data_IF_659424793688
#
_entry.id   IF_659424793688
#
_cell.length_a   1.000
_cell.length_b   1.000
_cell.length_c   1.000
_cell.angle_alpha   90.00
_cell.angle_beta   90.00
_cell.angle_gamma   90.00
#
_symmetry.space_group_name_H-M   'P 1'
#
loop_
_entity.id
_entity.type
_entity.pdbx_description
1 polymer ?
#
# COMPACT_ATOMS: atom_id res chain seq x y z
N UNK A 1 -46.30 34.83 -29.85
CA UNK A 1 -45.04 33.79 -29.91
C UNK A 1 -43.59 34.24 -29.22
N UNK A 2 -43.21 35.29 -28.55
CA UNK A 2 -42.11 35.22 -28.34
C UNK A 2 -42.32 35.08 -27.07
N UNK A 3 -43.21 34.93 -25.88
CA UNK A 3 -43.88 34.80 -24.75
C UNK A 3 -43.22 32.68 -24.59
N UNK A 4 -44.36 32.73 -25.06
CA UNK A 4 -44.33 31.26 -25.78
C UNK A 4 -42.46 30.64 -25.91
N UNK A 5 -41.58 30.92 -26.75
CA UNK A 5 -40.00 30.90 -26.83
C UNK A 5 -39.38 31.40 -25.40
N UNK A 6 -39.84 32.26 -24.82
CA UNK A 6 -38.69 32.10 -23.52
C UNK A 6 -38.97 31.37 -22.79
N UNK A 7 -40.48 30.69 -22.57
CA UNK A 7 -41.19 29.62 -21.60
C UNK A 7 -40.32 28.17 -21.81
N UNK A 8 -40.04 27.85 -23.30
CA UNK A 8 -39.84 26.56 -23.41
C UNK A 8 -37.80 27.01 -23.54
N UNK A 9 -37.10 28.19 -23.42
CA UNK A 9 -36.00 28.33 -23.43
C UNK A 9 -35.95 28.16 -22.23
N UNK A 10 -36.50 28.55 -21.17
CA UNK A 10 -36.33 28.75 -19.79
C UNK A 10 -36.22 27.21 -19.26
N UNK A 11 -37.57 26.63 -19.68
CA UNK A 11 -37.31 25.02 -19.42
C UNK A 11 -36.44 24.06 -20.08
N UNK A 12 -35.64 24.23 -21.17
CA UNK A 12 -34.74 23.57 -21.49
C UNK A 12 -33.50 23.84 -20.67
N UNK A 13 -33.12 25.15 -20.34
CA UNK A 13 -32.05 25.65 -19.33
C UNK A 13 -32.41 24.72 -17.73
N UNK A 14 -33.36 24.65 -17.50
CA UNK A 14 -34.09 24.56 -15.83
C UNK A 14 -33.28 22.71 -16.32
N UNK A 15 -34.29 22.36 -17.08
CA UNK A 15 -33.71 20.78 -17.06
C UNK A 15 -32.60 20.69 -17.31
N UNK A 16 -31.79 21.04 -18.13
CA UNK A 16 -30.59 20.75 -18.67
C UNK A 16 -29.11 20.95 -17.12
N UNK A 17 -29.98 21.89 -16.13
CA UNK A 17 -29.09 22.21 -15.09
C UNK A 17 -29.44 21.25 -14.18
N UNK A 18 -30.79 21.06 -13.83
CA UNK A 18 -31.13 19.80 -12.80
C UNK A 18 -30.51 18.30 -13.56
N UNK A 19 -30.16 18.26 -15.00
CA UNK A 19 -29.45 16.47 -15.19
C UNK A 19 -27.75 17.14 -14.45
N UNK A 20 -27.48 18.39 -14.82
CA UNK A 20 -25.78 18.38 -14.58
C UNK A 20 -26.06 17.69 -13.22
N UNK A 21 -27.07 18.99 -12.14
CA UNK A 21 -26.75 18.73 -11.13
C UNK A 21 -27.23 16.90 -10.21
N UNK A 22 -28.06 16.68 -11.03
CA UNK A 22 -28.25 15.10 -10.45
C UNK A 22 -26.74 14.06 -11.05
N UNK A 23 -26.06 14.60 -12.34
CA UNK A 23 -24.85 13.80 -12.73
C UNK A 23 -23.70 14.21 -11.87
N UNK A 24 -23.32 15.13 -10.94
CA UNK A 24 -22.70 15.85 -10.35
C UNK A 24 -22.71 14.80 -8.58
N UNK A 25 -24.40 14.74 -8.45
CA UNK A 25 -24.55 13.97 -7.36
C UNK A 25 -24.13 12.46 -7.73
N UNK A 26 -24.47 12.23 -8.51
CA UNK A 26 -24.06 10.65 -9.07
C UNK A 26 -22.84 9.86 -8.51
N UNK A 27 -22.20 10.80 -9.58
CA UNK A 27 -20.43 10.84 -9.05
C UNK A 27 -19.77 11.25 -7.62
N UNK A 28 -20.77 11.95 -7.46
CA UNK A 28 -20.49 12.09 -5.72
C UNK A 28 -20.53 10.94 -5.12
N UNK A 29 -21.53 10.38 -5.26
CA UNK A 29 -21.67 9.14 -4.55
C UNK A 29 -21.04 7.71 -4.59
N UNK A 30 -20.71 7.71 -6.17
CA UNK A 30 -19.98 6.87 -6.49
C UNK A 30 -18.51 6.72 -6.73
N UNK A 31 -18.08 8.17 -6.10
CA UNK A 31 -16.18 8.30 -5.54
C UNK A 31 -17.07 8.01 -3.98
N UNK A 32 -17.87 8.51 -3.32
CA UNK A 32 -18.18 7.87 -1.67
C UNK A 32 -17.92 6.15 -1.46
N UNK A 33 -18.77 5.91 -2.27
CA UNK A 33 -18.92 4.87 -2.27
C UNK A 33 -17.40 3.66 -2.49
N UNK A 34 -16.93 4.17 -3.74
CA UNK A 34 -15.52 4.01 -3.38
C UNK A 34 -14.71 4.34 -2.81
N UNK A 35 -14.86 5.15 -2.07
CA UNK A 35 -13.62 5.41 -0.63
C UNK A 35 -13.92 4.30 -0.10
N UNK A 36 -15.57 4.41 0.62
CA UNK A 36 -15.84 3.18 1.35
C UNK A 36 -15.70 1.96 1.18
N UNK A 37 -15.63 1.26 0.07
CA UNK A 37 -14.94 -0.19 -0.24
C UNK A 37 -13.29 -0.04 -0.14
N UNK A 38 -12.88 1.01 -0.44
CA UNK A 38 -11.25 1.24 -0.35
C UNK A 38 -11.10 0.96 0.90
N UNK A 39 -11.19 1.91 2.47
CA UNK A 39 -11.28 1.86 3.34
C UNK A 39 -11.67 0.10 3.76
N UNK A 40 -12.58 -0.28 3.47
CA UNK A 40 -13.00 -1.16 3.70
C UNK A 40 -11.75 -2.39 3.34
N UNK A 41 -11.14 -2.82 2.31
CA UNK A 41 -10.50 -3.48 1.77
C UNK A 41 -9.07 -2.74 2.57
N UNK A 42 -8.74 -2.10 3.02
CA UNK A 42 -7.57 -1.69 3.70
C UNK A 42 -7.23 -2.51 4.78
N UNK A 43 -8.51 -3.00 5.90
CA UNK A 43 -8.29 -3.50 6.64
C UNK A 43 -8.91 -4.96 5.95
N UNK A 44 -8.11 -5.78 6.06
CA UNK A 44 -7.81 -6.86 5.70
C UNK A 44 -8.61 -8.06 6.76
N UNK A 45 -9.71 -8.74 6.68
CA UNK A 45 -10.18 -9.39 7.67
C UNK A 45 -9.52 -10.34 8.17
N UNK A 46 -8.88 -10.74 6.82
CA UNK A 46 -7.89 -12.31 7.33
C UNK A 46 -6.67 -12.02 8.54
N UNK A 47 -6.23 -10.80 8.29
CA UNK A 47 -5.04 -10.54 8.73
C UNK A 47 -5.10 -10.03 10.35
N UNK A 48 -6.28 -9.07 10.80
CA UNK A 48 -6.97 -8.90 12.04
C UNK A 48 -7.10 -10.27 12.95
N UNK A 49 -7.77 -11.10 12.22
CA UNK A 49 -8.06 -12.84 12.73
C UNK A 49 -6.52 -13.59 12.93
N UNK A 50 -5.89 -13.44 11.93
CA UNK A 50 -4.42 -14.46 12.12
C UNK A 50 -3.43 -13.40 13.29
N UNK A 51 -3.55 -11.84 13.37
CA UNK A 51 -2.90 -11.36 14.17
C UNK A 51 -3.64 -11.53 15.35
N UNK A 52 -4.82 -11.49 15.94
CA UNK A 52 -5.45 -11.77 17.16
C UNK A 52 -5.21 -13.51 17.25
N UNK A 53 -4.87 -14.27 16.71
CA UNK A 53 -4.59 -15.95 16.67
C UNK A 53 -3.17 -15.50 16.99
N UNK A 54 -2.54 -15.34 16.91
CA UNK A 54 -0.89 -14.75 17.30
C UNK A 54 -1.00 -14.37 18.34
N UNK A 55 -1.83 -13.06 19.03
CA UNK A 55 -1.59 -12.60 19.93
C UNK A 55 -1.83 -13.83 21.45
N UNK A 56 -2.87 -14.30 20.82
CA UNK A 56 -3.55 -15.46 21.90
C UNK A 56 -2.50 -16.28 22.32
N UNK A 57 -1.49 -16.92 21.14
CA UNK A 57 -0.84 -18.31 20.90
C UNK A 57 0.64 -17.65 21.79
N UNK A 58 0.61 -16.07 21.50
CA UNK A 58 1.81 -15.59 22.60
C UNK A 58 1.94 -15.44 23.63
N UNK A 59 0.40 -15.29 24.49
CA UNK A 59 0.25 -15.28 25.60
C UNK A 59 -0.02 -16.72 26.66
N UNK A 60 -0.35 -17.59 25.37
CA UNK A 60 -0.56 -19.15 25.79
C UNK A 60 1.15 -19.54 26.05
N UNK A 61 1.94 -18.65 25.11
CA UNK A 61 3.69 -18.80 25.75
C UNK A 61 4.24 -18.47 26.89
N UNK A 62 4.07 -16.91 27.46
CA UNK A 62 4.46 -16.25 28.06
C UNK A 62 3.59 -14.67 28.02
N UNK A 63 3.47 -14.34 28.88
CA UNK A 63 2.78 -12.92 29.26
C UNK A 63 3.47 -11.94 29.11
N UNK A 64 4.57 -11.84 28.97
CA UNK A 64 5.03 -10.86 28.12
C UNK A 64 5.48 -10.65 26.92
N UNK A 65 5.37 -11.97 26.31
CA UNK A 65 5.13 -12.04 24.95
C UNK A 65 3.64 -11.71 24.42
N UNK A 66 2.59 -12.04 24.85
CA UNK A 66 1.33 -11.65 24.73
C UNK A 66 1.28 -10.13 24.66
N UNK A 67 1.74 -9.00 25.76
CA UNK A 67 1.93 -8.18 25.76
C UNK A 67 2.52 -7.41 24.43
N UNK A 68 3.63 -8.03 24.67
CA UNK A 68 4.83 -7.59 23.19
C UNK A 68 3.56 -7.30 21.87
N UNK A 69 2.88 -8.83 21.49
CA UNK A 69 2.40 -8.77 20.74
C UNK A 69 0.94 -8.10 20.27
N UNK A 70 0.68 -7.99 21.35
CA UNK A 70 -0.70 -6.78 21.51
C UNK A 70 -0.39 -5.50 21.09
N UNK A 71 0.97 -5.07 21.50
CA UNK A 71 1.65 -3.69 21.66
C UNK A 71 1.48 -3.50 19.98
N UNK A 72 2.40 -5.01 19.31
CA UNK A 72 2.98 -4.87 17.81
C UNK A 72 1.47 -4.50 17.04
N UNK A 73 0.61 -5.57 17.66
CA UNK A 73 -1.00 -5.43 16.55
C UNK A 73 -1.68 -4.30 16.89
N UNK A 74 -1.86 -3.13 17.93
CA UNK A 74 -2.23 -2.09 18.57
C UNK A 74 -1.49 -0.86 17.91
N UNK A 75 -0.45 -0.77 17.49
CA UNK A 75 0.36 -0.21 17.12
C UNK A 75 0.46 -0.19 15.15
N UNK A 76 0.11 -1.33 14.75
CA UNK A 76 -0.10 -1.86 13.31
C UNK A 76 -1.62 -1.24 13.19
N UNK A 77 -2.91 -1.60 13.77
CA UNK A 77 -3.78 -1.15 13.51
C UNK A 77 -3.98 0.01 13.79
N UNK A 78 -3.63 0.93 13.96
CA UNK A 78 -3.36 2.66 14.42
C UNK A 78 -3.04 3.08 12.96
N UNK A 79 -1.73 2.91 12.65
CA UNK A 79 -1.14 3.06 11.37
C UNK A 79 -1.94 3.31 10.39
N UNK A 80 -2.84 1.91 10.20
CA UNK A 80 -3.92 1.33 9.12
C UNK A 80 -4.75 2.64 9.31
N UNK A 81 -5.42 3.17 10.28
CA UNK A 81 -6.27 4.05 10.54
C UNK A 81 -6.70 5.34 10.17
N UNK A 82 -5.06 5.95 10.94
CA UNK A 82 -4.70 6.95 10.79
C UNK A 82 -3.94 7.50 9.65
N UNK A 83 -3.61 6.37 8.49
CA UNK A 83 -3.93 7.31 7.49
C UNK A 83 -4.79 7.73 6.64
N UNK A 84 -4.12 9.05 6.29
CA UNK A 84 -5.40 9.49 5.00
C UNK A 84 -4.67 9.49 3.98
N UNK A 85 -5.59 8.81 3.34
CA UNK A 85 -5.67 8.13 1.50
C UNK A 85 -4.71 8.97 0.70
N UNK A 86 -4.15 9.93 0.94
CA UNK A 86 -3.20 10.90 0.40
C UNK A 86 -2.18 11.18 0.88
N UNK A 87 -1.70 10.87 2.30
CA UNK A 87 -0.88 11.31 3.19
C UNK A 87 0.53 10.69 2.28
N UNK A 88 1.44 11.51 2.20
CA UNK A 88 2.87 11.47 1.86
C UNK A 88 3.85 11.35 3.39
N UNK A 89 4.26 10.72 3.37
CA UNK A 89 5.26 10.04 4.55
C UNK A 89 6.30 9.71 4.39
N UNK A 90 7.76 10.26 5.45
CA UNK A 90 9.05 9.76 5.41
C UNK A 90 9.17 8.22 4.88
N UNK A 91 10.02 7.70 4.17
CA UNK A 91 10.38 6.26 4.49
C UNK A 91 10.86 5.89 5.42
N UNK A 92 10.90 6.25 6.82
CA UNK A 92 11.26 6.03 7.98
C UNK A 92 10.03 5.72 8.63
N UNK A 93 8.92 6.52 8.19
CA UNK A 93 7.43 6.15 9.42
C UNK A 93 7.08 4.74 8.06
N UNK A 94 7.08 4.70 6.98
CA UNK A 94 7.00 3.02 6.52
C UNK A 94 7.74 2.32 6.93
N UNK A 95 8.95 2.32 6.74
CA UNK A 95 9.79 1.09 7.79
C UNK A 95 9.65 1.10 9.43
N UNK A 96 8.71 1.80 9.76
CA UNK A 96 8.23 1.53 11.07
C UNK A 96 6.61 0.85 11.16
N UNK A 97 6.07 1.12 10.26
CA UNK A 97 4.85 0.55 9.65
C UNK A 97 5.13 -1.18 9.58
N UNK A 98 6.07 -1.21 8.59
CA UNK A 98 6.80 -2.37 8.24
C UNK A 98 7.37 -3.53 9.33
N UNK A 99 7.95 -2.60 10.40
CA UNK A 99 8.18 -3.42 11.45
C UNK A 99 7.31 -4.41 12.11
N UNK A 100 6.47 -3.33 12.30
CA UNK A 100 5.17 -3.66 13.28
C UNK A 100 4.44 -5.29 12.86
N UNK A 101 4.50 -4.86 11.54
CA UNK A 101 4.31 -5.86 10.28
C UNK A 101 4.87 -7.65 10.79
N UNK A 102 6.54 -7.16 10.59
CA UNK A 102 7.49 -7.85 10.42
C UNK A 102 7.31 -8.79 12.00
N UNK A 103 7.36 -8.01 12.92
CA UNK A 103 7.42 -8.75 14.00
C UNK A 103 6.09 -9.48 14.65
N UNK A 104 4.50 -9.05 14.12
CA UNK A 104 3.97 -10.11 14.16
C UNK A 104 3.80 -11.06 13.31
N UNK A 105 4.35 -11.04 11.87
CA UNK A 105 4.26 -12.47 11.23
C UNK A 105 5.48 -13.12 11.60
N UNK A 106 6.09 -13.05 12.06
CA UNK A 106 7.50 -13.69 13.13
C UNK A 106 7.02 -14.34 14.29
N UNK A 107 6.00 -13.57 14.66
CA UNK A 107 5.42 -14.34 16.21
C UNK A 107 5.35 -15.43 15.85
N UNK A 108 4.83 -15.85 14.80
CA UNK A 108 3.50 -16.96 14.29
C UNK A 108 4.16 -17.88 13.82
N UNK A 109 5.61 -17.57 13.18
CA UNK A 109 6.62 -18.76 12.57
C UNK A 109 7.47 -19.38 13.27
N UNK A 110 7.68 -20.84 13.17
CA UNK A 110 8.60 -21.41 14.16
C UNK A 110 9.65 -21.43 13.35
N UNK A 111 10.13 -20.88 12.05
CA UNK A 111 11.40 -20.06 11.49
C UNK A 111 10.70 -18.87 11.15
N UNK A 112 11.45 -18.02 11.46
CA UNK A 112 11.50 -16.52 10.96
C UNK A 112 12.07 -16.06 9.95
N UNK A 113 11.36 -15.41 9.21
CA UNK A 113 11.86 -14.35 8.19
C UNK A 113 12.62 -13.00 8.64
N UNK A 114 14.12 -13.41 7.82
CA UNK A 114 14.87 -12.20 8.62
C UNK A 114 14.21 -10.83 7.16
N UNK A 115 14.14 -9.83 8.24
CA UNK A 115 13.95 -9.14 7.61
C UNK A 115 15.42 -8.02 8.15
N UNK A 116 16.07 -7.81 6.63
CA UNK A 116 16.98 -6.96 6.40
C UNK A 116 16.23 -5.22 5.66
N UNK A 117 17.14 -4.55 6.33
CA UNK A 117 17.32 -3.27 6.26
C UNK A 117 18.60 -2.53 5.45
N UNK A 118 18.69 -2.02 4.09
CA UNK A 118 20.07 -1.10 3.91
C UNK A 118 18.98 0.14 3.23
N UNK A 119 18.77 1.27 4.04
CA UNK A 119 18.11 2.39 3.33
C UNK A 119 18.93 3.46 4.01
N UNK A 120 20.00 4.27 2.89
CA UNK A 120 20.55 5.24 2.92
C UNK A 120 19.66 6.34 2.92
N UNK A 121 18.71 6.53 2.60
CA UNK A 121 17.82 8.09 2.32
C UNK A 121 16.10 7.78 3.18
N UNK A 122 16.26 8.50 4.55
CA UNK A 122 15.03 7.73 5.22
C UNK A 122 13.91 8.91 5.18
N UNK A 123 14.42 10.23 4.71
CA UNK A 123 13.47 11.21 4.57
C UNK A 123 12.83 11.46 3.16
N UNK A 124 12.82 10.83 1.80
CA UNK A 124 12.36 9.99 0.96
C UNK A 124 10.57 10.13 1.21
N UNK A 125 9.86 11.12 0.76
CA UNK A 125 8.91 10.69 1.00
C UNK A 125 7.88 9.95 0.27
N UNK A 126 6.95 8.69 0.89
CA UNK A 126 6.50 7.94 -0.19
C UNK A 126 4.39 8.05 0.58
N UNK A 127 3.49 7.82 -0.04
CA UNK A 127 2.12 7.62 0.10
C UNK A 127 2.59 6.23 1.44
N UNK A 128 1.89 7.11 2.23
CA UNK A 128 1.54 6.14 3.59
C UNK A 128 1.27 4.21 3.29
N UNK A 129 1.33 3.52 3.93
CA UNK A 129 1.31 2.17 3.49
C UNK A 129 1.45 1.95 2.13
N UNK A 130 2.20 2.49 1.36
CA UNK A 130 2.77 2.01 -0.49
C UNK A 130 3.34 0.91 -0.21
N UNK A 131 4.45 0.66 0.85
CA UNK A 131 5.20 -0.44 0.28
C UNK A 131 4.65 -1.60 1.43
N UNK A 132 4.02 -1.76 2.32
CA UNK A 132 3.63 -2.81 3.20
C UNK A 132 3.44 -3.92 2.42
N UNK A 133 2.01 -3.49 1.04
CA UNK A 133 1.48 -4.74 0.17
C UNK A 133 2.88 -5.21 0.21
N UNK A 134 3.95 -4.95 -1.11
CA UNK A 134 4.93 -5.63 -1.23
C UNK A 134 5.23 -6.39 -0.60
N UNK A 135 6.16 -5.93 0.57
CA UNK A 135 6.92 -6.70 2.22
C UNK A 135 5.87 -7.98 2.06
N UNK A 136 4.33 -7.71 2.87
CA UNK A 136 3.27 -9.03 2.68
C UNK A 136 3.64 -10.08 2.14
N UNK A 137 3.65 -9.55 0.58
CA UNK A 137 3.37 -10.39 -0.63
C UNK A 137 4.97 -11.13 -0.62
N UNK A 138 6.07 -10.81 -0.13
CA UNK A 138 7.42 -11.49 0.02
C UNK A 138 7.24 -12.08 1.25
N UNK A 139 6.36 -12.12 2.37
CA UNK A 139 6.56 -12.71 3.69
C UNK A 139 5.91 -13.89 3.03
N UNK A 140 4.88 -13.94 2.06
CA UNK A 140 3.42 -15.05 2.03
C UNK A 140 4.36 -15.91 1.51
N UNK A 141 5.32 -15.23 0.47
CA UNK A 141 5.88 -15.85 -0.72
C UNK A 141 7.60 -16.56 -0.42
N UNK A 142 7.57 -16.10 0.97
CA UNK A 142 9.07 -16.27 1.23
C UNK A 142 9.21 -18.24 1.62
N UNK A 143 10.44 -18.87 1.09
CA UNK A 143 10.72 -19.76 1.72
C UNK A 143 11.66 -20.33 3.25
N UNK A 144 10.44 -20.49 3.57
CA UNK A 144 11.91 -20.75 5.44
C UNK A 144 11.90 -22.15 5.39
N UNK A 145 11.53 -23.22 4.25
CA UNK A 145 12.25 -24.04 4.06
C UNK A 145 13.89 -24.60 4.38
N UNK A 146 14.14 -23.59 3.11
CA UNK A 146 15.79 -23.41 3.06
C UNK A 146 16.26 -23.75 3.95
N UNK A 147 17.98 -24.42 4.04
CA UNK A 147 18.55 -23.71 4.59
C UNK A 147 19.18 -23.02 5.40
N UNK A 148 19.36 -21.83 4.70
CA UNK A 148 19.70 -20.21 4.99
C UNK A 148 18.57 -19.48 5.62
N UNK A 149 17.22 -19.88 5.52
CA UNK A 149 15.89 -19.28 6.22
C UNK A 149 15.44 -18.28 5.10
N UNK A 150 14.43 -17.95 4.83
CA UNK A 150 13.59 -17.15 4.29
C UNK A 150 14.24 -15.56 4.75
N UNK A 151 14.24 -14.79 3.73
CA UNK A 151 14.98 -13.20 3.94
C UNK A 151 13.76 -12.35 2.86
N UNK A 152 13.75 -11.45 3.27
CA UNK A 152 13.09 -10.06 2.81
C UNK A 152 14.36 -8.74 3.15
N UNK A 153 14.56 -8.44 2.26
CA UNK A 153 15.36 -7.00 1.76
C UNK A 153 14.82 -5.59 1.32
N UNK A 154 15.00 -4.92 2.43
CA UNK A 154 14.06 -3.32 1.57
C UNK A 154 15.47 -2.80 1.75
N UNK A 155 15.59 -2.00 0.59
CA UNK A 155 16.51 -1.06 0.54
C UNK A 155 16.52 0.42 -0.11
N UNK A 156 16.76 1.67 0.12
CA UNK A 156 16.79 2.48 -0.27
C UNK A 156 17.61 3.61 -0.59
N UNK A 157 18.00 4.20 -2.05
CA UNK A 157 19.17 5.19 -2.51
C UNK A 157 18.46 5.89 -3.38
N UNK A 158 19.52 7.15 -2.91
CA UNK A 158 19.33 8.15 -3.88
C UNK A 158 20.26 7.75 -5.26
N UNK A 159 19.38 8.43 -6.66
CA UNK A 159 20.20 8.08 -7.80
C UNK A 159 19.56 9.78 -8.04
N UNK A 160 20.64 10.23 -9.66
CA UNK A 160 20.41 11.11 -10.36
C UNK A 160 19.36 11.46 -10.58
N UNK A 161 18.46 12.38 -10.38
CA UNK A 161 17.00 12.39 -11.06
C UNK A 161 15.76 11.61 -9.88
N UNK A 162 16.00 11.38 -8.81
CA UNK A 162 15.32 10.58 -7.63
C UNK A 162 16.06 10.04 -7.30
N UNK A 163 14.99 8.73 -6.17
CA UNK A 163 15.44 7.93 -5.62
C UNK A 163 14.59 6.13 -6.48
N UNK A 164 15.95 4.86 -5.64
CA UNK A 164 14.80 3.70 -6.04
C UNK A 164 14.57 3.34 -4.68
N UNK A 165 13.68 2.48 -4.44
CA UNK A 165 13.60 1.56 -3.50
C UNK A 165 13.78 -0.02 -4.00
N UNK A 166 13.96 -0.85 -3.22
CA UNK A 166 13.72 -2.01 -3.88
C UNK A 166 13.39 -2.93 -3.00
N UNK A 167 12.82 -4.18 -2.85
CA UNK A 167 12.05 -5.18 -2.20
C UNK A 167 13.01 -6.56 -2.67
N UNK A 168 13.40 -7.09 -2.25
CA UNK A 168 14.35 -8.33 -2.33
C UNK A 168 13.68 -9.71 -1.72
N UNK A 169 12.97 -10.50 -1.72
CA UNK A 169 13.32 -11.73 -1.29
C UNK A 169 13.76 -12.96 -2.17
N UNK A 170 14.27 -14.18 -1.17
CA UNK A 170 14.79 -15.05 -1.55
C UNK A 170 13.45 -16.41 -1.89
N UNK A 171 12.01 -15.74 -1.93
CA UNK A 171 10.97 -16.83 -2.52
C UNK A 171 10.90 -17.71 -3.30
N UNK A 172 9.99 -18.13 -2.88
CA UNK A 172 9.19 -19.40 -4.51
C UNK A 172 9.30 -18.46 -6.08
N UNK A 173 9.21 -17.00 -5.85
CA UNK A 173 9.37 -16.48 -7.19
C UNK A 173 8.49 -17.24 -7.92
N UNK A 174 7.84 -16.02 -9.48
CA UNK A 174 6.76 -16.72 -10.12
C UNK A 174 7.32 -16.24 -11.60
N UNK A 175 6.48 -16.59 -12.61
CA UNK A 175 6.85 -15.72 -14.29
C UNK A 175 5.40 -14.85 -14.36
N UNK A 176 6.03 -13.60 -14.55
CA UNK A 176 5.34 -12.31 -14.54
C UNK A 176 4.04 -12.40 -15.44
N UNK A 177 5.04 -13.17 -16.82
CA UNK A 177 3.84 -13.44 -17.75
C UNK A 177 2.63 -14.22 -17.90
N UNK A 178 2.87 -15.30 -16.99
CA UNK A 178 1.86 -16.20 -16.68
C UNK A 178 0.74 -15.64 -15.90
N UNK A 179 1.06 -14.34 -14.87
CA UNK A 179 0.27 -14.41 -13.94
C UNK A 179 -0.75 -13.39 -14.52
N UNK A 180 -2.26 -13.98 -14.21
CA UNK A 180 -3.14 -13.40 -15.18
C UNK A 180 -3.80 -11.96 -14.07
N UNK A 181 -3.43 -12.15 -13.45
CA UNK A 181 -3.87 -10.68 -12.23
C UNK A 181 -2.63 -10.09 -11.27
N UNK A 182 -1.82 -9.24 -11.29
CA UNK A 182 -1.56 -9.31 -9.86
C UNK A 182 -2.48 -9.05 -8.90
N UNK A 183 -2.00 -9.42 -7.81
CA UNK A 183 -3.07 -9.32 -6.22
C UNK A 183 -3.87 -7.76 -6.46
N UNK A 184 -4.86 -7.51 -6.34
CA UNK A 184 -5.91 -6.49 -6.12
C UNK A 184 -4.96 -5.11 -5.12
N UNK A 185 -3.91 -6.00 -4.17
CA UNK A 185 -3.47 -5.20 -3.00
C UNK A 185 -2.20 -4.96 -3.94
N UNK A 186 -1.12 -5.63 -4.69
CA UNK A 186 0.12 -5.38 -5.27
C UNK A 186 -0.46 -4.15 -6.26
N UNK A 187 -1.74 -4.16 -7.20
CA UNK A 187 -1.91 -3.61 -8.33
C UNK A 187 -2.30 -2.00 -7.33
N UNK A 188 -3.20 -1.98 -6.89
CA UNK A 188 -4.04 -0.41 -5.83
C UNK A 188 -2.50 0.31 -5.12
N UNK A 189 -1.38 -0.80 -4.90
CA UNK A 189 -0.58 0.05 -4.31
C UNK A 189 0.47 0.71 -5.04
N UNK A 190 0.79 -0.22 -6.30
CA UNK A 190 1.56 0.52 -7.58
C UNK A 190 0.88 1.62 -7.65
N UNK A 191 -0.43 1.40 -8.41
CA UNK A 191 -1.46 2.67 -9.00
C UNK A 191 -1.20 3.95 -8.02
N UNK A 192 -1.08 3.81 -6.44
CA UNK A 192 -1.17 4.84 -5.64
C UNK A 192 0.20 5.19 -5.76
N UNK A 193 1.25 4.83 -6.16
CA UNK A 193 2.45 5.07 -5.88
C UNK A 193 2.96 5.58 -7.01
N UNK A 194 2.32 5.03 -8.40
CA UNK A 194 2.35 6.23 -9.80
C UNK A 194 1.87 7.66 -9.77
N UNK A 195 0.33 7.64 -9.27
CA UNK A 195 -0.45 8.69 -9.08
C UNK A 195 -0.15 10.13 -7.88
N UNK A 196 0.76 9.25 -6.55
CA UNK A 196 0.99 10.34 -6.13
C UNK A 196 2.72 10.48 -5.62
N UNK A 197 3.22 9.78 -6.04
CA UNK A 197 4.35 9.81 -6.47
C UNK A 197 5.37 10.17 -7.44
N UNK A 198 4.74 9.44 -8.92
CA UNK A 198 5.14 9.70 -10.10
C UNK A 198 5.83 8.58 -10.32
N UNK A 199 6.02 7.22 -9.47
CA UNK A 199 7.03 6.41 -9.46
C UNK A 199 6.24 5.24 -10.33
N UNK A 200 7.71 4.80 -10.96
CA UNK A 200 7.39 3.60 -11.92
C UNK A 200 7.53 2.04 -10.74
N UNK A 201 6.61 0.95 -11.14
CA UNK A 201 7.03 0.20 -10.33
C UNK A 201 7.56 -1.18 -11.23
N UNK A 202 8.49 -2.00 -11.19
CA UNK A 202 8.88 -2.91 -12.12
C UNK A 202 9.06 -4.54 -11.17
N UNK A 203 9.16 -5.78 -11.76
CA UNK A 203 8.75 -6.73 -11.25
C UNK A 203 9.96 -7.47 -11.89
N UNK A 204 10.46 -8.19 -10.93
CA UNK A 204 11.71 -9.00 -11.75
C UNK A 204 11.45 -10.00 -11.07
N UNK A 205 11.21 -11.69 -11.63
CA UNK A 205 10.81 -12.84 -11.08
C UNK A 205 11.03 -14.04 -11.96
N UNK A 206 11.26 -15.03 -11.33
CA UNK A 206 11.13 -16.18 -11.68
C UNK A 206 11.69 -17.27 -11.40
N UNK A 207 10.63 -18.14 -11.22
CA UNK A 207 10.20 -19.68 -10.59
C UNK A 207 11.35 -20.43 -10.24
N UNK A 208 11.44 -20.13 -8.35
CA UNK A 208 12.63 -20.64 -7.96
C UNK A 208 13.87 -19.76 -7.67
N UNK A 209 13.88 -18.21 -7.77
CA UNK A 209 14.55 -17.34 -7.78
C UNK A 209 14.32 -16.36 -6.54
N UNK A 210 13.11 -16.03 -6.24
CA UNK A 210 12.40 -15.35 -5.84
C UNK A 210 11.87 -13.96 -6.46
N UNK A 211 11.73 -12.66 -5.72
CA UNK A 211 11.39 -11.88 -6.28
C UNK A 211 11.95 -10.04 -5.99
N UNK A 212 11.95 -9.67 -7.03
CA UNK A 212 12.79 -8.48 -6.52
C UNK A 212 11.77 -7.35 -7.06
N UNK A 213 11.61 -6.51 -6.49
CA UNK A 213 10.69 -5.53 -7.26
C UNK A 213 11.67 -3.59 -6.73
N UNK A 214 10.98 -2.72 -7.88
CA UNK A 214 12.15 -1.62 -8.29
C UNK A 214 10.93 -1.22 -8.55
N UNK A 215 11.11 0.12 -7.30
CA UNK A 215 10.07 1.62 -7.22
C UNK A 215 11.05 2.11 -7.88
N UNK A 216 10.95 3.20 -9.00
CA UNK A 216 11.78 4.48 -9.03
C UNK A 216 10.77 5.34 -9.09
N UNK A 217 11.22 6.47 -8.43
CA UNK A 217 11.34 7.70 -7.62
C UNK A 217 11.88 8.77 -8.53
N UNK A 218 10.84 9.61 -9.34
CA UNK A 218 11.33 11.02 -10.02
C UNK A 218 11.97 11.86 -8.62
N UNK A 219 12.73 12.87 -8.71
CA UNK A 219 12.43 13.88 -8.15
C UNK A 219 11.51 14.56 -8.65
N UNK A 220 10.39 15.27 -7.67
CA UNK A 220 9.50 16.00 -7.97
C UNK A 220 10.33 17.57 -8.00
N UNK A 221 11.03 18.30 -8.80
CA UNK A 221 11.05 19.35 -8.92
C UNK A 221 10.02 20.43 -8.48
N UNK A 222 10.06 21.14 -7.46
CA UNK A 222 8.77 22.38 -6.82
C UNK A 222 9.01 23.32 -7.77
N UNK A 223 9.29 23.43 -9.02
CA UNK A 223 9.14 24.67 -10.35
C UNK A 223 7.99 24.26 -10.56
N UNK A 224 6.64 25.00 -10.33
CA UNK A 224 5.74 25.81 -11.28
C UNK A 224 4.37 25.38 -10.47
N UNK A 225 4.38 25.98 -9.19
CA UNK A 225 3.17 26.85 -8.73
C UNK A 225 3.57 28.03 -8.29
N UNK A 226 4.35 29.51 -8.86
CA UNK A 226 4.39 30.55 -8.45
C UNK A 226 4.32 31.95 -9.32
N UNK A 227 2.94 31.81 -10.11
CA UNK A 227 3.37 33.13 -10.66
C UNK A 227 1.76 32.71 -11.50
N UNK A 228 0.57 33.45 -11.06
CA UNK A 228 -0.49 34.42 -11.21
C UNK A 228 -1.19 34.43 -10.10
#
# INVERSE_FOLDING_TARGET
PMILFVIVLYREITVENSRKVVDALKLERERDAIKADSLRAQIKPHFIFNSLASVQHAYEKDTALGDKALTAFSRHLRANVDAGEDALVPLKREIENINNYVELENMRREKPIRFLLDCQDLDLSLPILSLQPFIENAFKYSRTETVDGGFVQLKSRAVPGGHVVEIVDNGVGFDPSAVKSTSVGLKNASERLRILANARVTVDSAPGKGTRIIIEIPEINQTQDGKK
#
